data_IF_926599185699
#
_entry.id   IF_926599185699
#
_cell.length_a   1.000
_cell.length_b   1.000
_cell.length_c   1.000
_cell.angle_alpha   90.00
_cell.angle_beta   90.00
_cell.angle_gamma   90.00
#
_symmetry.space_group_name_H-M   'P 1'
#
loop_
_entity.id
_entity.type
_entity.pdbx_description
1 polymer ?
#
# COMPACT_ATOMS: atom_id res chain seq x y z
N UNK A 1 -12.23 18.79 -62.33
CA UNK A 1 -13.55 17.36 -62.16
C UNK A 1 -13.47 17.57 -60.56
N UNK A 2 -14.89 17.03 -60.50
CA UNK A 2 -15.38 16.63 -59.14
C UNK A 2 -14.44 16.06 -57.86
N UNK A 3 -13.81 16.58 -56.99
CA UNK A 3 -12.80 15.86 -55.66
C UNK A 3 -13.74 14.37 -55.61
N UNK A 4 -12.96 13.64 -55.02
CA UNK A 4 -13.27 12.49 -54.02
C UNK A 4 -14.26 12.82 -52.97
N UNK A 5 -13.93 13.94 -51.96
CA UNK A 5 -14.92 14.19 -51.24
C UNK A 5 -16.19 14.65 -51.95
N UNK A 6 -16.49 15.41 -52.74
CA UNK A 6 -17.81 15.45 -53.68
C UNK A 6 -18.67 14.57 -53.84
N UNK A 7 -17.78 14.13 -54.85
CA UNK A 7 -18.45 12.21 -55.33
C UNK A 7 -18.55 11.58 -53.66
N UNK A 8 -17.92 11.88 -53.07
CA UNK A 8 -18.84 10.87 -51.43
C UNK A 8 -19.96 11.15 -50.91
N UNK A 9 -19.75 12.59 -51.02
CA UNK A 9 -21.22 13.19 -50.46
C UNK A 9 -22.54 13.28 -51.57
N UNK A 10 -22.00 13.42 -52.74
CA UNK A 10 -23.17 13.08 -53.80
C UNK A 10 -24.00 11.82 -53.80
N UNK A 11 -22.98 10.72 -53.41
CA UNK A 11 -23.72 9.82 -53.04
C UNK A 11 -24.14 9.31 -51.76
N UNK A 12 -24.26 10.32 -50.80
CA UNK A 12 -24.75 9.95 -49.42
C UNK A 12 -23.93 9.44 -48.25
N UNK A 13 -22.39 9.35 -48.70
CA UNK A 13 -21.19 9.14 -47.90
C UNK A 13 -21.24 9.85 -46.89
N UNK A 14 -20.79 9.31 -45.76
CA UNK A 14 -20.20 10.36 -44.47
C UNK A 14 -18.61 10.08 -44.96
N UNK A 15 -17.82 10.40 -44.05
CA UNK A 15 -16.15 10.35 -43.58
C UNK A 15 -16.13 9.19 -42.98
N UNK A 16 -16.84 8.73 -42.06
CA UNK A 16 -16.66 7.41 -41.61
C UNK A 16 -16.92 6.35 -42.35
N UNK A 17 -17.89 6.52 -43.87
CA UNK A 17 -17.77 5.45 -44.70
C UNK A 17 -17.43 5.26 -45.59
N UNK A 18 -15.80 5.95 -45.75
CA UNK A 18 -14.59 6.20 -46.57
C UNK A 18 -13.65 6.14 -46.23
N UNK A 19 -13.45 6.37 -45.18
CA UNK A 19 -11.78 6.11 -44.20
C UNK A 19 -11.63 4.79 -43.63
N UNK A 20 -10.84 4.33 -43.74
CA UNK A 20 -10.25 2.92 -43.51
C UNK A 20 -9.28 2.93 -42.98
N UNK A 21 -9.05 4.25 -42.27
CA UNK A 21 -7.75 4.19 -41.54
C UNK A 21 -6.36 3.66 -42.05
N UNK A 22 -5.23 3.69 -41.39
CA UNK A 22 -4.03 2.81 -41.56
C UNK A 22 -4.01 1.50 -41.77
N UNK A 23 -4.55 0.73 -42.95
CA UNK A 23 -4.17 -0.58 -43.27
C UNK A 23 -2.67 -1.42 -43.97
N UNK A 24 -2.32 -2.54 -44.09
CA UNK A 24 -1.80 -2.96 -44.81
C UNK A 24 -2.09 -3.80 -45.78
N UNK A 25 -1.38 -3.98 -46.84
CA UNK A 25 -1.88 -4.28 -47.98
C UNK A 25 -2.54 -5.86 -47.38
N UNK A 26 -2.57 -6.73 -46.67
CA UNK A 26 -3.34 -7.87 -46.46
C UNK A 26 -4.58 -7.65 -45.53
N UNK A 27 -4.61 -6.86 -45.32
CA UNK A 27 -5.73 -6.31 -44.95
C UNK A 27 -6.92 -5.70 -45.44
N UNK A 28 -6.68 -5.51 -46.92
CA UNK A 28 -7.56 -5.33 -47.77
C UNK A 28 -7.81 -6.39 -48.66
N UNK A 29 -9.28 -7.35 -48.35
CA UNK A 29 -9.61 -7.98 -48.42
C UNK A 29 -9.71 -8.32 -49.93
N UNK A 30 -9.98 -7.17 -51.16
CA UNK A 30 -10.16 -7.18 -52.83
C UNK A 30 -8.64 -7.10 -53.51
N UNK A 31 -8.23 -8.27 -53.97
CA UNK A 31 -6.92 -8.06 -54.70
C UNK A 31 -6.40 -6.95 -55.31
N UNK A 32 -7.43 -6.95 -56.38
CA UNK A 32 -7.77 -5.44 -57.36
C UNK A 32 -7.35 -4.16 -56.56
N UNK A 33 -8.43 -3.99 -55.69
CA UNK A 33 -8.37 -2.88 -54.90
C UNK A 33 -7.15 -2.39 -53.93
N UNK A 34 -6.56 -3.69 -53.76
CA UNK A 34 -5.01 -3.90 -52.80
C UNK A 34 -4.28 -3.63 -53.50
N UNK A 35 -4.12 -3.93 -54.99
CA UNK A 35 -3.05 -3.45 -55.96
C UNK A 35 -3.11 -2.73 -56.15
N UNK A 36 -3.83 -1.71 -56.71
CA UNK A 36 -4.16 -0.57 -56.65
C UNK A 36 -4.09 0.67 -55.77
N UNK A 37 -4.17 0.30 -54.54
CA UNK A 37 -3.90 1.31 -53.10
C UNK A 37 -2.50 1.28 -53.01
N UNK A 38 -1.97 0.57 -53.23
CA UNK A 38 -0.28 0.12 -52.94
C UNK A 38 0.40 0.55 -54.48
N UNK A 39 -0.44 0.84 -55.00
CA UNK A 39 0.25 1.30 -56.45
C UNK A 39 0.50 2.54 -56.59
N UNK A 40 -0.80 3.92 -55.97
CA UNK A 40 -0.77 4.78 -55.47
C UNK A 40 0.27 5.14 -54.78
N UNK A 41 1.26 7.13 -54.90
CA UNK A 41 1.27 7.81 -54.20
C UNK A 41 0.39 8.63 -53.31
N UNK A 42 0.71 8.75 -52.31
CA UNK A 42 0.28 9.87 -50.82
C UNK A 42 -0.61 10.92 -51.71
N UNK A 43 -2.03 11.16 -51.66
CA UNK A 43 -3.06 12.36 -51.81
C UNK A 43 -3.42 12.15 -53.16
N UNK A 44 -3.14 10.61 -53.86
CA UNK A 44 -3.49 10.20 -55.15
C UNK A 44 -5.04 9.53 -54.87
N UNK A 45 -5.12 9.47 -56.39
CA UNK A 45 -7.18 9.05 -56.33
C UNK A 45 -6.81 8.23 -57.75
N UNK A 46 -7.18 6.66 -57.27
CA UNK A 46 -7.17 5.52 -58.27
C UNK A 46 -7.92 5.97 -59.61
N UNK A 47 -7.69 5.36 -60.48
CA UNK A 47 -8.84 5.08 -61.58
C UNK A 47 -9.61 4.18 -60.82
N UNK A 48 -11.13 3.74 -61.49
CA UNK A 48 -12.33 2.89 -61.21
C UNK A 48 -11.66 1.65 -61.39
N UNK A 49 -11.62 1.28 -60.12
CA UNK A 49 -10.93 -0.20 -60.20
C UNK A 49 -11.95 -1.22 -59.79
N UNK A 50 -12.22 -2.51 -61.10
CA UNK A 50 -12.88 -3.50 -61.00
C UNK A 50 -12.30 -4.57 -59.74
N UNK A 51 -13.37 -4.10 -58.65
CA UNK A 51 -13.48 -5.17 -57.44
C UNK A 51 -14.09 -6.77 -57.98
N UNK A 52 -14.29 -7.73 -57.14
CA UNK A 52 -15.28 -8.40 -56.53
C UNK A 52 -16.51 -7.88 -56.14
N UNK A 53 -16.31 -7.03 -55.48
CA UNK A 53 -17.28 -6.34 -54.74
C UNK A 53 -18.41 -5.05 -55.45
N UNK A 54 -17.62 -5.03 -56.55
CA UNK A 54 -18.38 -4.12 -57.57
C UNK A 54 -16.84 -2.92 -57.65
N UNK A 55 -17.37 -1.75 -58.67
CA UNK A 55 -16.18 -0.85 -59.12
C UNK A 55 -15.88 -0.14 -57.93
N UNK A 56 -14.63 0.03 -57.09
CA UNK A 56 -14.58 1.38 -56.30
C UNK A 56 -13.46 2.26 -56.62
N UNK A 57 -13.20 3.23 -56.24
CA UNK A 57 -12.51 4.50 -56.31
C UNK A 57 -11.26 5.01 -55.18
N UNK A 58 -10.38 4.32 -54.75
CA UNK A 58 -9.47 4.21 -53.44
C UNK A 58 -8.89 6.10 -53.38
N UNK A 59 -8.69 6.33 -52.53
CA UNK A 59 -7.94 8.12 -52.52
C UNK A 59 -6.96 7.30 -51.45
N UNK A 60 -5.66 7.62 -51.53
CA UNK A 60 -4.39 7.45 -50.47
C UNK A 60 -4.27 8.48 -49.66
N UNK A 61 -4.76 8.65 -48.54
CA UNK A 61 -3.74 9.80 -47.31
C UNK A 61 -2.73 9.96 -47.23
N UNK A 62 -2.08 9.05 -46.46
CA UNK A 62 -0.56 8.69 -46.44
C UNK A 62 0.02 7.44 -46.36
N UNK A 63 1.20 7.39 -46.61
CA UNK A 63 1.83 5.90 -46.68
C UNK A 63 3.13 6.22 -45.97
N UNK A 64 2.83 5.23 -44.65
CA UNK A 64 4.06 4.80 -44.05
C UNK A 64 4.82 3.71 -44.62
N UNK A 65 5.72 3.77 -44.64
CA UNK A 65 6.63 2.13 -45.17
C UNK A 65 6.83 1.81 -43.16
N UNK A 66 6.67 0.26 -43.81
CA UNK A 66 6.96 -0.98 -42.62
C UNK A 66 8.33 -0.91 -42.28
N UNK A 67 8.61 -0.42 -40.44
CA UNK A 67 10.01 -0.77 -40.30
C UNK A 67 10.53 -2.93 -40.17
N UNK A 68 11.45 -2.83 -40.27
CA UNK A 68 11.57 -4.24 -39.90
C UNK A 68 12.86 -4.02 -39.21
N UNK A 69 12.57 -4.57 -37.79
CA UNK A 69 13.79 -4.10 -36.57
C UNK A 69 14.55 -4.99 -37.28
N UNK A 70 15.75 -4.26 -37.10
CA UNK A 70 17.65 -4.86 -37.63
C UNK A 70 17.99 -5.99 -36.02
N UNK A 71 18.58 -6.80 -36.64
CA UNK A 71 19.11 -7.76 -36.03
C UNK A 71 19.92 -7.06 -34.36
N UNK A 72 20.55 -5.97 -35.14
CA UNK A 72 21.30 -4.97 -33.80
C UNK A 72 20.57 -4.49 -32.67
N UNK A 73 19.15 -3.86 -33.15
CA UNK A 73 18.28 -3.68 -32.32
C UNK A 73 17.54 -4.67 -31.49
N UNK A 74 17.56 -5.80 -31.81
CA UNK A 74 16.83 -6.76 -30.68
C UNK A 74 17.98 -7.76 -30.44
N UNK A 75 19.14 -7.32 -30.85
CA UNK A 75 19.69 -8.76 -30.13
C UNK A 75 19.87 -8.91 -28.83
N UNK A 76 20.32 -7.37 -28.08
CA UNK A 76 20.00 -6.88 -26.58
C UNK A 76 18.76 -7.83 -26.00
N UNK A 77 17.56 -7.73 -26.47
CA UNK A 77 16.46 -8.31 -25.55
C UNK A 77 16.59 -9.86 -26.10
N UNK A 78 16.67 -10.08 -27.15
CA UNK A 78 16.31 -12.03 -27.49
C UNK A 78 17.99 -12.44 -26.75
N UNK A 79 19.15 -12.00 -26.14
CA UNK A 79 19.90 -12.38 -25.44
C UNK A 79 19.39 -12.55 -24.68
N UNK A 80 19.04 -11.28 -23.51
CA UNK A 80 17.98 -11.43 -22.36
C UNK A 80 16.85 -12.63 -22.14
N UNK A 81 16.46 -12.78 -23.27
CA UNK A 81 14.86 -13.75 -23.27
C UNK A 81 15.53 -14.87 -22.81
N UNK A 82 16.63 -15.21 -24.21
CA UNK A 82 17.15 -16.76 -24.17
C UNK A 82 18.18 -17.14 -23.11
N UNK A 83 18.86 -16.05 -22.20
CA UNK A 83 19.58 -16.13 -20.81
C UNK A 83 18.38 -16.85 -19.77
N UNK A 84 17.20 -15.84 -19.59
CA UNK A 84 16.32 -15.90 -18.96
C UNK A 84 15.99 -17.48 -18.94
N UNK A 85 15.47 -17.83 -19.94
CA UNK A 85 14.70 -19.40 -20.19
C UNK A 85 15.77 -20.51 -20.08
N UNK A 86 16.94 -20.13 -20.62
CA UNK A 86 18.01 -20.99 -19.79
C UNK A 86 18.10 -21.15 -18.08
N UNK A 87 18.32 -19.78 -17.66
CA UNK A 87 18.55 -19.87 -16.37
C UNK A 87 17.06 -20.62 -15.84
N UNK A 88 16.04 -20.41 -15.69
CA UNK A 88 14.67 -20.93 -15.78
C UNK A 88 15.30 -22.29 -15.53
N UNK A 89 15.70 -22.65 -16.79
CA UNK A 89 15.83 -24.27 -17.16
C UNK A 89 17.09 -24.86 -15.81
N UNK A 90 17.97 -23.94 -15.72
CA UNK A 90 18.96 -24.42 -14.90
C UNK A 90 18.42 -24.34 -13.12
N UNK A 91 17.73 -23.36 -12.85
CA UNK A 91 17.19 -23.63 -11.46
C UNK A 91 16.25 -24.54 -11.27
N UNK A 92 15.46 -24.86 -12.53
CA UNK A 92 14.51 -26.04 -11.67
C UNK A 92 15.50 -27.63 -12.24
N UNK A 93 16.48 -27.69 -12.62
CA UNK A 93 17.75 -29.07 -12.83
C UNK A 93 18.10 -28.56 -11.44
N UNK A 94 18.52 -27.91 -10.66
CA UNK A 94 19.28 -27.30 -9.91
C UNK A 94 17.99 -27.96 -8.42
N UNK A 95 16.63 -27.50 -8.30
CA UNK A 95 15.59 -27.74 -7.47
C UNK A 95 15.46 -29.40 -7.44
N UNK A 96 15.76 -30.18 -8.79
CA UNK A 96 14.99 -31.13 -8.81
C UNK A 96 16.51 -32.13 -7.98
N UNK A 97 17.69 -31.71 -8.36
CA UNK A 97 18.84 -32.51 -7.47
C UNK A 97 18.97 -32.24 -6.43
N UNK A 98 18.58 -30.79 -6.11
CA UNK A 98 18.49 -30.50 -4.25
C UNK A 98 17.14 -31.35 -3.36
N UNK A 99 16.34 -31.65 -4.35
CA UNK A 99 14.92 -32.73 -3.63
C UNK A 99 15.81 -34.26 -3.59
N UNK A 100 16.51 -34.61 -4.92
CA UNK A 100 17.07 -35.72 -4.76
C UNK A 100 17.95 -36.18 -3.82
N UNK A 101 19.31 -35.22 -2.88
CA UNK A 101 19.70 -35.44 -2.11
C UNK A 101 18.72 -34.85 -0.77
N UNK A 102 17.97 -34.42 -0.74
CA UNK A 102 16.71 -34.45 0.80
C UNK A 102 16.13 -35.05 0.72
N UNK A 103 15.74 -36.37 -0.19
CA UNK A 103 14.78 -37.28 -0.24
C UNK A 103 15.63 -38.44 -0.51
N UNK A 104 16.98 -38.54 -0.58
CA UNK A 104 17.95 -39.60 -0.09
C UNK A 104 18.40 -39.63 1.27
N UNK A 105 17.91 -38.38 2.50
CA UNK A 105 18.71 -37.74 3.75
C UNK A 105 19.27 -37.06 3.83
N UNK A 106 19.62 -36.20 3.27
CA UNK A 106 20.67 -35.08 3.40
C UNK A 106 19.84 -33.77 3.88
N UNK A 107 20.31 -33.52 4.95
CA UNK A 107 19.66 -31.96 5.48
C UNK A 107 20.39 -30.87 4.45
N UNK A 108 19.76 -29.98 4.62
CA UNK A 108 19.40 -28.75 3.46
C UNK A 108 20.96 -28.01 3.65
N UNK A 109 22.40 -28.36 4.55
CA UNK A 109 23.37 -27.65 4.57
C UNK A 109 24.22 -28.88 3.77
N UNK A 110 23.75 -30.20 3.95
CA UNK A 110 24.71 -31.37 3.02
C UNK A 110 24.39 -31.20 1.67
N UNK A 111 23.17 -30.95 1.24
CA UNK A 111 22.95 -31.31 0.04
C UNK A 111 23.42 -29.81 -0.55
N UNK A 112 23.54 -28.38 -0.26
CA UNK A 112 23.59 -27.41 -0.61
C UNK A 112 25.05 -27.29 -0.63
N UNK A 113 25.65 -27.75 0.18
CA UNK A 113 27.35 -28.26 -0.19
C UNK A 113 28.12 -29.36 -1.55
N UNK A 114 27.13 -30.31 -1.68
CA UNK A 114 26.89 -31.14 -2.29
C UNK A 114 26.83 -30.58 -4.07
N UNK A 115 25.71 -29.98 -4.56
CA UNK A 115 25.33 -29.00 -5.01
C UNK A 115 26.19 -27.40 -5.99
N UNK A 116 27.25 -27.36 -4.46
CA UNK A 116 28.09 -26.13 -4.85
C UNK A 116 27.35 -24.96 -4.00
N UNK A 117 25.99 -24.62 -3.77
CA UNK A 117 25.26 -24.19 -2.65
C UNK A 117 25.75 -23.51 -1.54
N UNK A 118 25.58 -21.94 -1.45
CA UNK A 118 26.16 -21.51 -0.41
C UNK A 118 24.54 -21.58 0.84
N UNK A 119 24.67 -22.63 2.25
CA UNK A 119 24.24 -22.58 2.97
C UNK A 119 24.86 -21.12 4.00
N UNK A 120 23.53 -20.89 4.46
CA UNK A 120 23.23 -19.33 5.78
C UNK A 120 22.23 -19.99 7.00
N UNK A 121 23.29 -20.27 8.29
CA UNK A 121 22.70 -20.13 9.21
C UNK A 121 22.01 -19.06 9.39
N UNK A 122 21.52 -19.00 10.45
CA UNK A 122 20.37 -17.73 11.13
C UNK A 122 20.62 -18.30 12.63
N UNK A 123 20.62 -17.29 13.31
CA UNK A 123 20.96 -17.61 14.86
C UNK A 123 20.25 -17.73 15.30
N UNK A 124 19.68 -18.42 16.60
CA UNK A 124 18.19 -18.06 16.95
C UNK A 124 17.39 -16.37 17.04
N UNK A 125 16.25 -16.74 16.31
CA UNK A 125 15.16 -15.44 15.88
C UNK A 125 13.91 -15.47 16.44
N UNK A 126 13.07 -14.49 17.04
CA UNK A 126 11.75 -14.34 17.40
C UNK A 126 10.80 -14.36 16.57
N UNK A 127 9.55 -14.75 16.42
CA UNK A 127 8.98 -14.38 15.36
C UNK A 127 8.76 -13.19 14.70
N UNK A 128 9.44 -12.01 15.15
CA UNK A 128 9.80 -10.87 14.26
C UNK A 128 10.97 -11.05 13.38
N UNK A 129 11.67 -12.22 13.29
CA UNK A 129 12.59 -12.14 12.73
C UNK A 129 14.00 -11.49 13.62
N UNK A 130 13.86 -11.17 14.56
CA UNK A 130 14.78 -10.42 15.54
C UNK A 130 15.76 -11.39 16.64
N UNK A 131 16.76 -11.28 16.51
CA UNK A 131 17.91 -11.61 17.04
C UNK A 131 17.73 -11.58 18.66
N UNK A 132 17.92 -12.26 19.83
CA UNK A 132 18.37 -12.57 21.14
C UNK A 132 18.43 -10.45 22.18
N UNK A 133 19.00 -9.86 21.20
CA UNK A 133 19.61 -8.97 21.46
C UNK A 133 18.63 -7.83 21.09
N UNK A 134 17.58 -8.54 20.14
CA UNK A 134 16.85 -7.16 19.66
C UNK A 134 16.96 -6.40 18.31
N UNK A 135 17.83 -6.81 18.01
CA UNK A 135 18.44 -6.51 16.29
C UNK A 135 17.51 -7.67 15.31
N UNK A 136 17.67 -6.82 14.23
CA UNK A 136 16.73 -7.53 13.04
C UNK A 136 18.55 -9.06 12.79
N UNK A 137 17.60 -9.92 12.16
CA UNK A 137 19.06 -10.83 11.47
C UNK A 137 19.03 -10.15 10.30
N UNK A 138 20.18 -10.04 10.14
CA UNK A 138 20.85 -9.28 8.63
C UNK A 138 21.09 -10.32 7.53
N UNK A 139 20.87 -11.79 8.15
CA UNK A 139 21.19 -12.86 6.93
C UNK A 139 20.13 -13.26 6.24
N UNK A 140 18.78 -12.85 6.78
CA UNK A 140 17.40 -13.10 6.02
C UNK A 140 16.46 -11.83 4.64
N UNK A 141 17.14 -12.71 3.76
CA UNK A 141 17.01 -11.38 2.23
C UNK A 141 15.26 -11.13 2.41
N UNK A 142 15.14 -9.55 2.32
CA UNK A 142 13.86 -8.69 2.76
C UNK A 142 13.07 -9.37 1.50
N UNK A 143 11.82 -9.59 2.54
CA UNK A 143 10.54 -10.18 1.49
C UNK A 143 10.62 -11.96 1.40
N UNK A 144 11.32 -12.37 2.32
CA UNK A 144 11.23 -13.80 2.22
C UNK A 144 10.66 -14.04 3.70
N UNK A 145 9.79 -14.79 3.12
CA UNK A 145 8.93 -15.37 4.08
C UNK A 145 9.17 -16.47 5.03
N UNK A 146 11.02 -16.77 5.54
CA UNK A 146 11.37 -18.07 5.84
C UNK A 146 11.13 -17.98 7.48
N UNK A 147 10.91 -16.68 8.22
CA UNK A 147 10.46 -16.84 9.70
C UNK A 147 9.19 -17.66 10.08
N UNK A 148 8.56 -17.15 9.31
CA UNK A 148 6.90 -17.30 9.64
C UNK A 148 6.55 -19.08 9.27
N UNK A 149 7.20 -19.29 8.22
CA UNK A 149 7.29 -20.97 7.68
C UNK A 149 8.47 -21.66 8.72
N UNK A 150 9.43 -21.44 9.31
CA UNK A 150 10.31 -22.01 10.27
C UNK A 150 9.71 -22.30 11.63
N UNK A 151 8.61 -20.76 12.01
CA UNK A 151 7.82 -21.29 13.09
C UNK A 151 6.73 -22.06 13.07
N UNK A 152 5.98 -22.74 11.83
CA UNK A 152 5.18 -23.54 11.37
C UNK A 152 5.70 -25.09 11.77
N UNK A 153 6.93 -25.18 11.54
CA UNK A 153 7.81 -26.46 11.20
C UNK A 153 8.71 -26.76 12.63
N UNK A 154 9.13 -28.03 12.53
CA UNK A 154 9.81 -28.47 13.43
C UNK A 154 11.00 -29.06 13.81
N UNK A 155 11.76 -29.23 14.45
CA UNK A 155 13.22 -29.73 14.00
C UNK A 155 13.12 -31.18 13.36
N UNK A 156 14.07 -31.43 12.36
CA UNK A 156 13.63 -32.64 11.52
C UNK A 156 12.45 -32.74 10.45
N UNK A 157 11.52 -31.72 10.59
CA UNK A 157 10.74 -31.83 9.18
C UNK A 157 11.02 -31.53 7.93
N UNK A 158 10.66 -32.34 6.96
CA UNK A 158 11.04 -31.95 5.61
C UNK A 158 10.31 -30.86 4.90
N UNK A 159 10.95 -29.95 4.64
CA UNK A 159 9.80 -28.30 4.83
C UNK A 159 9.96 -28.20 3.41
N UNK A 160 8.92 -27.96 2.43
CA UNK A 160 8.49 -27.77 1.35
C UNK A 160 9.29 -26.54 1.22
N UNK A 161 10.24 -26.26 -0.12
CA UNK A 161 10.80 -25.14 -0.66
C UNK A 161 10.02 -23.84 -0.81
N UNK A 162 10.39 -22.33 -0.54
CA UNK A 162 10.12 -21.01 -0.37
C UNK A 162 10.27 -20.38 -1.89
N UNK A 163 9.30 -20.27 -2.79
CA UNK A 163 9.70 -19.96 -3.65
C UNK A 163 10.29 -18.22 -3.75
N UNK A 164 11.05 -17.31 -4.20
CA UNK A 164 11.55 -16.52 -4.04
C UNK A 164 12.68 -16.20 -5.21
N UNK A 165 11.69 -14.89 -5.45
CA UNK A 165 12.83 -14.04 -6.98
C UNK A 165 12.58 -14.56 -7.81
N UNK A 166 12.14 -15.62 -8.34
CA UNK A 166 11.99 -16.95 -9.67
C UNK A 166 13.30 -17.71 -9.24
N UNK A 167 13.64 -18.61 -7.99
CA UNK A 167 14.05 -19.45 -7.80
C UNK A 167 13.50 -20.12 -6.52
N UNK A 168 14.30 -20.94 -5.46
CA UNK A 168 13.77 -21.84 -4.61
C UNK A 168 14.99 -21.24 -3.32
N UNK A 169 14.05 -21.30 -2.02
CA UNK A 169 14.93 -21.52 -0.85
C UNK A 169 14.52 -22.64 0.04
N UNK A 170 15.31 -23.39 0.48
CA UNK A 170 15.13 -24.21 1.23
C UNK A 170 15.91 -24.01 2.80
N UNK A 171 15.18 -24.39 3.88
CA UNK A 171 15.22 -24.34 5.11
C UNK A 171 14.84 -25.64 6.05
N UNK A 172 15.83 -25.72 7.02
CA UNK A 172 15.73 -26.47 8.27
C UNK A 172 15.36 -25.82 9.64
N UNK A 173 14.87 -26.39 10.17
CA UNK A 173 15.11 -25.66 11.71
C UNK A 173 16.12 -26.54 12.70
N UNK A 174 17.19 -25.99 12.80
CA UNK A 174 18.02 -26.42 13.73
C UNK A 174 17.67 -26.80 15.17
N UNK A 175 16.84 -26.04 15.80
CA UNK A 175 16.86 -26.05 17.08
C UNK A 175 15.96 -24.68 17.27
N UNK A 176 14.55 -25.29 18.28
CA UNK A 176 13.60 -24.58 19.25
C UNK A 176 14.00 -23.75 20.55
N UNK A 177 14.18 -22.60 20.82
CA UNK A 177 14.10 -22.12 22.55
C UNK A 177 12.72 -22.31 22.30
N UNK A 178 12.96 -23.32 24.12
CA UNK A 178 11.27 -22.35 24.35
C UNK A 178 10.81 -21.99 25.09
N UNK A 179 10.15 -21.43 25.11
CA UNK A 179 9.21 -20.25 25.55
C UNK A 179 9.51 -19.85 27.26
N UNK A 180 10.48 -19.48 27.63
CA UNK A 180 10.82 -18.93 29.14
C UNK A 180 10.52 -17.67 29.28
N UNK A 181 10.13 -17.17 30.79
CA UNK A 181 10.22 -16.19 31.61
C UNK A 181 12.36 -15.55 31.04
N UNK A 182 12.50 -14.05 30.84
CA UNK A 182 13.52 -13.89 30.74
C UNK A 182 14.00 -13.59 32.01
N UNK A 183 15.40 -13.66 32.41
CA UNK A 183 15.85 -13.27 33.33
C UNK A 183 15.99 -11.97 33.56
N UNK A 184 16.07 -11.63 35.14
CA UNK A 184 16.32 -9.81 35.17
C UNK A 184 17.77 -9.29 34.33
N UNK A 185 18.84 -10.68 34.40
CA UNK A 185 20.05 -10.04 34.00
C UNK A 185 19.85 -9.55 32.37
N UNK A 186 18.79 -10.65 31.79
CA UNK A 186 18.75 -10.25 30.14
C UNK A 186 17.87 -9.42 29.61
N UNK A 187 17.62 -8.36 30.95
CA UNK A 187 16.50 -7.29 30.38
C UNK A 187 16.69 -6.63 31.49
N UNK A 188 17.82 -5.97 32.22
CA UNK A 188 18.14 -5.41 33.06
C UNK A 188 17.98 -3.91 32.50
N UNK A 189 18.90 -3.96 31.91
CA UNK A 189 19.11 -2.20 31.05
C UNK A 189 17.37 -1.65 30.90
N UNK A 190 16.93 -2.70 29.72
CA UNK A 190 15.15 -2.32 29.49
C UNK A 190 14.38 -2.30 30.71
N UNK A 191 14.41 -2.73 31.63
CA UNK A 191 13.46 -3.08 33.21
C UNK A 191 14.12 -1.85 33.85
N UNK A 192 15.12 -1.51 34.00
CA UNK A 192 16.13 -0.08 34.82
C UNK A 192 15.44 1.00 34.00
N UNK A 193 15.27 0.92 32.42
CA UNK A 193 15.25 2.13 31.54
C UNK A 193 13.80 2.44 31.87
N UNK A 194 12.70 0.95 31.59
CA UNK A 194 10.99 1.48 32.21
C UNK A 194 10.68 2.16 33.72
N UNK A 195 11.43 1.48 34.69
CA UNK A 195 11.30 1.76 36.02
C UNK A 195 11.88 3.17 36.16
N UNK A 196 13.27 3.71 35.46
CA UNK A 196 13.10 4.95 35.74
C UNK A 196 11.93 6.08 35.29
N UNK A 197 11.63 5.33 34.01
CA UNK A 197 10.87 6.57 33.26
C UNK A 197 9.60 6.45 34.43
N UNK A 198 8.66 5.08 35.02
CA UNK A 198 7.70 4.78 35.73
C UNK A 198 7.78 6.11 36.53
N UNK A 199 9.31 5.65 37.42
CA UNK A 199 9.37 6.79 38.86
C UNK A 199 9.33 8.14 38.18
N UNK A 200 10.16 9.19 36.80
CA UNK A 200 9.94 9.87 36.67
C UNK A 200 8.66 10.56 36.51
N UNK A 201 7.99 9.58 35.87
CA UNK A 201 6.39 9.86 36.04
C UNK A 201 5.36 9.82 37.05
N UNK A 202 5.75 9.15 37.70
CA UNK A 202 5.25 8.66 39.48
C UNK A 202 5.50 10.59 39.98
N UNK A 203 6.60 10.91 40.22
CA UNK A 203 7.44 12.09 40.94
C UNK A 203 6.39 13.38 40.16
N UNK A 204 6.62 13.23 39.23
CA UNK A 204 6.27 14.91 37.98
C UNK A 204 4.59 14.74 38.42
N UNK A 205 4.11 13.84 38.47
CA UNK A 205 2.46 13.36 38.63
C UNK A 205 2.15 14.32 40.27
N UNK A 206 3.17 13.42 41.16
CA UNK A 206 3.07 14.07 42.19
C UNK A 206 3.02 15.66 42.78
N UNK A 207 4.44 16.14 41.93
CA UNK A 207 4.84 17.39 42.15
C UNK A 207 3.54 18.52 41.29
N UNK A 208 3.15 17.82 40.13
CA UNK A 208 1.98 18.42 39.47
C UNK A 208 0.63 18.32 40.53
N UNK A 209 0.59 17.49 41.37
CA UNK A 209 -0.93 17.69 42.32
C UNK A 209 -0.41 18.95 43.67
N UNK A 210 0.71 18.54 43.85
CA UNK A 210 1.06 19.87 44.65
C UNK A 210 0.90 21.31 44.23
N UNK A 211 1.75 21.43 42.81
CA UNK A 211 1.21 22.92 42.07
C UNK A 211 -0.31 23.15 41.98
N UNK A 212 -1.14 21.62 41.69
CA UNK A 212 -2.69 22.48 41.89
C UNK A 212 -3.21 22.59 43.04
N UNK A 213 -2.94 22.02 44.06
CA UNK A 213 -3.29 22.56 45.15
C UNK A 213 -2.74 23.85 45.72
N UNK A 214 -1.60 24.40 45.08
CA UNK A 214 -1.52 25.95 45.85
C UNK A 214 -2.07 26.71 44.97
N UNK A 215 -2.27 26.62 43.76
CA UNK A 215 -3.49 26.72 42.66
C UNK A 215 -4.51 27.30 43.10
N UNK A 216 -5.02 26.57 43.48
CA UNK A 216 -7.01 25.79 44.11
C UNK A 216 -6.54 26.66 45.84
N UNK A 217 -5.46 27.12 46.38
CA UNK A 217 -5.46 27.82 47.73
C UNK A 217 -5.46 29.49 47.21
N UNK A 218 -5.00 29.80 45.84
CA UNK A 218 -5.39 31.13 45.73
C UNK A 218 -3.87 31.61 45.03
N UNK A 219 -2.56 30.68 44.74
CA UNK A 219 -1.64 30.83 44.30
C UNK A 219 -1.59 30.90 42.79
N UNK A 220 -0.54 32.20 42.12
CA UNK A 220 -0.95 32.18 40.93
C UNK A 220 0.30 31.36 40.12
N UNK A 221 -0.22 31.41 39.04
CA UNK A 221 0.45 30.22 38.15
C UNK A 221 1.99 30.61 37.32
N UNK A 222 1.95 32.16 37.28
CA UNK A 222 3.34 32.55 37.13
C UNK A 222 4.52 32.37 38.37
N UNK A 223 3.99 32.56 39.75
CA UNK A 223 4.73 32.51 40.67
C UNK A 223 5.29 31.14 41.00
N UNK A 224 3.87 29.68 40.73
CA UNK A 224 4.42 28.45 41.24
C UNK A 224 5.54 27.93 39.88
N UNK A 225 4.79 28.31 38.74
CA UNK A 225 6.19 28.43 38.04
C UNK A 225 7.63 28.59 37.95
N UNK A 226 7.44 29.94 38.16
CA UNK A 226 8.85 30.68 38.40
C UNK A 226 9.71 30.07 39.68
N UNK A 227 9.15 29.52 40.86
CA UNK A 227 9.29 28.66 41.64
C UNK A 227 10.54 27.55 41.29
N UNK A 228 9.80 26.76 40.15
CA UNK A 228 10.66 25.59 39.28
C UNK A 228 11.43 25.75 38.36
N UNK A 229 11.66 27.19 38.42
CA UNK A 229 12.09 27.51 37.21
C UNK A 229 11.75 27.53 35.47
N UNK A 230 10.58 27.22 36.04
CA UNK A 230 9.37 27.17 34.56
C UNK A 230 8.63 28.68 33.69
N UNK A 231 8.56 28.69 32.54
CA UNK A 231 8.31 29.34 32.09
C UNK A 231 6.35 29.48 31.34
N UNK A 232 5.85 30.08 31.78
CA UNK A 232 4.17 29.73 31.79
C UNK A 232 3.66 30.41 30.07
N UNK A 233 2.87 29.16 29.51
CA UNK A 233 2.67 29.95 27.89
C UNK A 233 1.29 29.68 28.50
N UNK A 234 0.65 30.43 26.69
CA UNK A 234 -0.78 31.03 26.92
C UNK A 234 -0.93 30.45 25.53
N UNK A 235 -1.64 29.67 25.47
CA UNK A 235 -2.74 29.12 24.52
C UNK A 235 -4.50 30.15 24.55
N UNK A 236 -4.70 30.50 22.84
CA UNK A 236 -5.82 31.67 22.79
C UNK A 236 -6.28 31.07 21.86
N UNK A 237 -7.78 30.63 21.53
CA UNK A 237 -8.50 30.88 20.46
C UNK A 237 -8.51 28.75 20.30
N UNK A 238 -8.34 28.32 20.86
CA UNK A 238 -8.00 26.76 21.69
C UNK A 238 -9.59 26.29 21.00
N UNK A 239 -9.65 25.40 20.41
CA UNK A 239 -10.82 24.81 20.01
C UNK A 239 -10.80 23.04 20.19
N UNK A 240 -12.10 22.79 20.90
CA UNK A 240 -12.32 20.96 20.98
C UNK A 240 -11.39 20.39 20.14
N UNK A 241 -11.44 20.20 18.48
CA UNK A 241 -10.92 19.60 17.64
C UNK A 241 -8.85 19.96 17.70
N UNK A 242 -8.67 21.18 18.04
CA UNK A 242 -7.26 22.06 18.09
C UNK A 242 -6.00 20.82 18.08
N UNK A 243 -5.44 21.23 16.87
CA UNK A 243 -4.11 19.90 16.85
C UNK A 243 -3.03 20.81 17.26
N UNK A 244 -2.22 21.19 18.25
CA UNK A 244 -1.27 22.55 18.70
C UNK A 244 0.06 21.23 18.21
N UNK A 245 1.60 21.84 18.29
CA UNK A 245 2.73 21.14 18.08
C UNK A 245 3.16 20.71 19.30
N UNK A 246 2.82 21.99 20.66
CA UNK A 246 3.48 21.97 21.45
C UNK A 246 2.31 21.73 22.84
N UNK A 247 1.09 21.02 22.11
CA UNK A 247 0.12 20.67 23.28
C UNK A 247 -0.90 19.97 22.70
N UNK A 248 -0.40 18.62 23.55
CA UNK A 248 -1.12 17.54 23.15
C UNK A 248 -2.57 17.23 23.41
N UNK A 249 -3.36 16.31 22.73
CA UNK A 249 -4.63 16.62 22.55
C UNK A 249 -5.08 16.02 23.58
N UNK A 250 -4.33 15.56 24.90
CA UNK A 250 -5.20 15.29 26.14
C UNK A 250 -5.18 16.26 26.79
N UNK A 251 -3.99 17.64 26.73
CA UNK A 251 -4.25 19.02 27.24
C UNK A 251 -5.28 19.68 26.76
N UNK A 252 -5.50 19.75 25.59
CA UNK A 252 -7.05 20.46 24.65
C UNK A 252 -7.97 19.67 25.93
N UNK A 253 -8.20 18.34 25.54
CA UNK A 253 -9.31 17.81 26.35
C UNK A 253 -9.82 17.84 27.49
N UNK A 254 -8.18 17.78 28.59
CA UNK A 254 -8.35 18.03 29.78
C UNK A 254 -8.91 19.64 30.53
N UNK A 255 -8.41 20.46 29.34
CA UNK A 255 -8.84 21.92 29.38
C UNK A 255 -9.43 21.94 28.88
N UNK A 256 -11.13 21.16 28.29
CA UNK A 256 -12.13 21.86 28.26
C UNK A 256 -13.33 20.85 28.98
N UNK A 257 -12.74 19.99 30.01
CA UNK A 257 -13.32 20.05 31.11
C UNK A 257 -13.04 20.41 32.54
N UNK A 258 -12.05 21.37 32.23
CA UNK A 258 -11.86 22.28 33.29
C UNK A 258 -12.86 23.52 33.39
N UNK A 259 -13.61 24.20 34.53
CA UNK A 259 -14.00 25.65 34.28
C UNK A 259 -13.31 26.26 34.46
N UNK A 260 -14.45 27.82 34.38
CA UNK A 260 -13.32 28.98 34.18
C UNK A 260 -12.49 29.17 35.12
N UNK A 261 -11.68 30.01 35.44
CA UNK A 261 -11.22 30.14 36.35
C UNK A 261 -10.31 28.65 37.30
N UNK A 262 -10.69 27.43 36.86
CA UNK A 262 -10.13 26.50 37.57
C UNK A 262 -8.97 26.16 37.24
N UNK A 263 -8.46 25.03 37.65
CA UNK A 263 -6.70 24.73 37.41
C UNK A 263 -6.64 23.21 37.31
N UNK A 264 -6.24 22.76 36.00
CA UNK A 264 -6.13 20.88 35.91
C UNK A 264 -4.68 20.78 35.49
N UNK A 265 -4.34 19.46 35.45
CA UNK A 265 -3.17 18.57 35.23
C UNK A 265 -3.28 17.48 34.06
N UNK A 266 -1.97 17.46 33.22
CA UNK A 266 -2.41 15.76 32.64
C UNK A 266 -1.13 15.69 32.45
N UNK A 267 -0.93 14.42 31.48
CA UNK A 267 0.25 14.06 31.16
C UNK A 267 0.79 15.09 30.08
N UNK A 268 1.98 15.55 29.54
CA UNK A 268 2.44 15.93 28.28
C UNK A 268 2.64 14.77 26.96
N UNK A 269 3.20 15.14 25.83
CA UNK A 269 3.85 14.57 24.87
C UNK A 269 4.74 13.46 25.04
N UNK A 270 5.73 14.01 25.65
CA UNK A 270 7.08 12.91 26.13
C UNK A 270 6.68 12.36 27.38
N UNK A 271 7.07 11.08 27.84
CA UNK A 271 6.98 10.40 28.85
C UNK A 271 7.50 10.85 30.28
N UNK A 272 8.24 11.56 30.04
CA UNK A 272 8.77 12.39 31.34
C UNK A 272 8.19 14.30 31.05
N UNK A 273 6.86 14.05 30.85
CA UNK A 273 7.01 15.81 30.76
C UNK A 273 5.02 15.81 31.58
N UNK A 274 4.75 16.35 32.55
CA UNK A 274 3.45 16.72 32.76
C UNK A 274 3.02 18.13 33.42
N UNK A 275 2.00 18.65 32.24
CA UNK A 275 1.45 19.57 32.30
C UNK A 275 0.18 20.21 33.42
N UNK A 276 1.10 21.14 34.05
CA UNK A 276 -0.57 21.78 34.71
C UNK A 276 -0.72 22.89 34.07
N UNK A 277 -2.27 23.69 33.86
CA UNK A 277 -3.30 24.81 33.35
C UNK A 277 -4.03 25.48 34.63
N UNK A 278 -3.95 26.60 33.92
CA UNK A 278 -5.73 26.88 34.39
C UNK A 278 -6.17 27.77 32.91
N UNK A 279 -7.64 27.69 33.21
CA UNK A 279 -8.08 28.30 32.37
C UNK A 279 -8.72 29.06 32.65
N UNK A 280 -8.35 30.53 31.80
CA UNK A 280 -8.57 32.10 31.88
C UNK A 280 -10.16 32.50 31.25
N UNK A 281 -10.55 31.70 30.49
CA UNK A 281 -11.63 32.56 30.01
C UNK A 281 -12.20 31.29 28.82
N UNK A 282 -13.08 31.31 28.77
CA UNK A 282 -14.39 30.25 28.09
C UNK A 282 -14.81 31.39 27.16
N UNK A 283 -14.82 30.74 25.81
CA UNK A 283 -15.98 31.94 24.87
C UNK A 283 -16.71 30.79 23.90
N UNK A 284 -18.11 30.50 23.66
CA UNK A 284 -19.22 29.84 23.07
C UNK A 284 -19.22 30.75 22.17
N UNK A 285 -19.18 30.25 21.15
CA UNK A 285 -18.84 31.42 19.77
C UNK A 285 -20.85 31.31 19.14
N UNK A 286 -21.17 32.57 18.89
CA UNK A 286 -22.40 32.22 18.33
C UNK A 286 -22.69 31.02 17.10
N UNK A 287 -23.69 31.18 17.06
CA UNK A 287 -23.78 29.64 15.80
C UNK A 287 -24.33 30.01 14.96
N UNK A 288 -23.23 30.42 13.25
CA UNK A 288 -23.47 31.03 12.41
C UNK A 288 -24.06 29.78 11.42
N UNK A 289 -25.38 30.15 10.66
CA UNK A 289 -25.35 29.00 9.60
C UNK A 289 -24.99 29.44 8.97
N UNK A 290 -24.23 30.31 8.32
CA UNK A 290 -23.55 30.57 6.94
C UNK A 290 -22.01 29.96 7.19
N UNK A 291 -22.04 29.52 8.00
CA UNK A 291 -20.34 29.29 8.02
C UNK A 291 -19.81 27.80 7.48
N UNK A 292 -18.85 27.71 7.06
CA UNK A 292 -18.08 26.87 6.21
C UNK A 292 -18.08 25.73 7.18
N UNK A 293 -18.11 25.85 8.67
CA UNK A 293 -18.36 24.20 9.43
C UNK A 293 -19.69 24.10 9.13
N UNK A 294 -20.38 24.93 9.20
CA UNK A 294 -22.34 24.60 9.51
C UNK A 294 -22.27 23.64 7.90
N UNK A 295 -22.28 24.30 6.50
CA UNK A 295 -22.19 23.82 5.64
C UNK A 295 -21.38 22.62 5.28
N UNK A 296 -20.60 21.98 5.72
CA UNK A 296 -20.01 20.96 5.45
C UNK A 296 -20.54 20.25 6.55
N UNK A 297 -21.09 20.32 7.76
CA UNK A 297 -21.90 19.73 8.48
C UNK A 297 -23.43 19.19 7.44
N UNK A 298 -24.07 20.07 6.97
CA UNK A 298 -25.23 19.79 6.31
C UNK A 298 -24.92 18.84 4.88
N UNK A 299 -23.34 19.09 4.72
CA UNK A 299 -22.87 18.55 3.04
C UNK A 299 -22.99 16.68 3.93
N UNK A 300 -22.64 16.63 5.00
CA UNK A 300 -22.26 15.21 5.56
C UNK A 300 -23.21 14.69 6.02
N UNK A 301 -24.46 15.21 6.38
CA UNK A 301 -25.78 14.41 6.82
C UNK A 301 -26.36 14.34 5.83
N UNK A 302 -26.41 15.22 4.87
CA UNK A 302 -27.32 15.18 3.48
C UNK A 302 -26.64 13.90 2.98
N UNK A 303 -25.24 13.68 2.69
CA UNK A 303 -24.77 12.52 1.81
C UNK A 303 -25.47 11.23 3.06
N UNK A 304 -25.07 11.18 4.10
CA UNK A 304 -25.53 10.34 5.16
C UNK A 304 -26.97 9.60 5.12
N UNK A 305 -27.99 10.67 5.44
CA UNK A 305 -28.98 10.38 4.78
C UNK A 305 -29.74 9.98 3.44
N UNK A 306 -28.64 10.35 2.24
CA UNK A 306 -28.52 9.46 0.99
C UNK A 306 -28.41 8.58 1.21
N UNK A 307 -27.34 7.67 1.83
CA UNK A 307 -26.58 6.90 1.49
C UNK A 307 -27.73 6.31 2.67
N UNK A 308 -28.43 6.28 3.64
CA UNK A 308 -29.14 5.53 4.17
C UNK A 308 -30.55 5.23 3.67
N UNK A 309 -30.82 6.42 2.65
CA UNK A 309 -32.33 5.64 2.28
C UNK A 309 -32.09 4.68 1.05
N UNK A 310 -30.85 4.94 0.26
CA UNK A 310 -30.60 3.83 -0.86
C UNK A 310 -30.29 2.95 -0.08
N UNK A 311 -29.61 2.72 0.77
CA UNK A 311 -29.42 1.41 1.77
C UNK A 311 -30.55 0.37 1.74
N UNK A 312 -31.77 1.77 2.54
CA UNK A 312 -32.79 0.67 2.79
C UNK A 312 -34.06 0.91 1.69
N UNK A 313 -33.41 1.20 0.38
CA UNK A 313 -34.19 1.11 -0.85
C UNK A 313 -33.61 -0.32 -1.15
N UNK A 314 -32.50 -0.54 -1.52
CA UNK A 314 -31.63 -1.79 -1.75
C UNK A 314 -32.30 -2.88 -0.41
N UNK A 315 -31.96 -2.70 0.08
CA UNK A 315 -32.44 -4.14 1.64
C UNK A 315 -34.07 -4.58 1.20
N UNK A 316 -34.60 -2.98 0.87
CA UNK A 316 -36.16 -3.47 0.95
C UNK A 316 -36.38 -3.99 -0.85
N UNK A 317 -35.57 -3.72 -1.76
CA UNK A 317 -36.02 -4.51 -3.15
C UNK A 317 -35.09 -5.73 -3.33
N UNK A 318 -34.08 -6.30 -2.23
CA UNK A 318 -33.47 -7.56 -2.08
C UNK A 318 -34.40 -8.82 -1.37
N UNK A 319 -35.37 -7.97 -0.20
CA UNK A 319 -36.35 -8.49 0.53
C UNK A 319 -37.38 -9.03 -0.83
N UNK A 320 -37.84 -8.19 -1.10
CA UNK A 320 -39.09 -7.96 -2.37
C UNK A 320 -39.03 -9.27 -3.32
N UNK A 321 -37.51 -8.90 -3.80
CA UNK A 321 -37.31 -9.86 -5.15
C UNK A 321 -36.89 -10.87 -4.97
N UNK A 322 -36.07 -11.16 -3.82
CA UNK A 322 -34.88 -12.33 -3.41
C UNK A 322 -33.38 -12.25 -3.89
N UNK A 323 -32.85 -12.58 -2.89
CA UNK A 323 -31.62 -12.44 -3.45
C UNK A 323 -30.64 -13.97 -2.88
N UNK A 324 -29.78 -14.24 -3.88
CA UNK A 324 -29.09 -15.51 -4.35
C UNK A 324 -28.05 -15.33 -4.17
N UNK A 325 -26.94 -15.80 -3.29
CA UNK A 325 -25.54 -14.84 -3.58
C UNK A 325 -24.77 -16.49 -3.36
N UNK A 326 -24.13 -16.55 -4.72
CA UNK A 326 -22.83 -17.66 -5.05
C UNK A 326 -22.05 -17.73 -4.13
N UNK A 327 -22.35 -18.33 -2.74
CA UNK A 327 -20.76 -18.45 -1.61
C UNK A 327 -19.77 -18.87 -2.16
N UNK A 328 -19.95 -19.87 -2.95
CA UNK A 328 -18.46 -20.09 -3.52
C UNK A 328 -17.52 -19.35 -4.16
N UNK A 329 -18.30 -18.19 -5.37
CA UNK A 329 -17.84 -17.29 -6.07
C UNK A 329 -17.17 -16.53 -5.21
N UNK A 330 -18.33 -16.24 -3.85
CA UNK A 330 -17.67 -14.81 -2.74
C UNK A 330 -16.25 -14.90 -2.42
N UNK A 331 -16.75 -16.18 -1.78
CA UNK A 331 -14.79 -17.01 -1.19
C UNK A 331 -13.69 -17.19 -2.13
N UNK A 332 -13.82 -16.99 -3.25
CA UNK A 332 -12.96 -17.16 -4.10
C UNK A 332 -12.23 -14.96 -4.72
N UNK A 333 -13.01 -14.70 -4.58
CA UNK A 333 -12.77 -13.31 -4.92
C UNK A 333 -12.44 -12.89 -3.31
N UNK A 334 -12.88 -12.78 -2.33
CA UNK A 334 -12.71 -12.17 -0.88
C UNK A 334 -11.29 -12.90 -0.24
N UNK A 335 -11.19 -14.21 -1.25
CA UNK A 335 -9.91 -14.97 -0.57
C UNK A 335 -10.35 -15.29 0.91
N UNK A 336 -11.55 -15.45 0.93
CA UNK A 336 -12.57 -16.55 2.52
C UNK A 336 -12.44 -17.53 2.75
N UNK A 337 -11.67 -18.60 1.22
CA UNK A 337 -11.71 -20.23 1.20
C UNK A 337 -10.56 -20.24 2.17
N UNK A 338 -11.22 -21.00 4.02
CA UNK A 338 -10.69 -21.88 4.36
C UNK A 338 -11.88 -22.50 4.72
#
# INVERSE_FOLDING_TARGET
GLSFDELAKERGLGTSDVELGMVTKSAIIDPAVANAAFSLSSGEVSQPVQGRFGVALVKIGKVEAGTEPSYESMAAALKKEIATERARAKVAELRDKMEDERGGGANVVEAAQKLGLSAVTIDAVDRSGRLPNGQLASNIPAGLDVVSQAFNSDIGVDNDPISFKGGYVWYDVLGITPSRERKLDEVKDQVETRWRDDQITSRLKTKATELIQKLEQGGKLADQAATQGLKVESATGLRRDASLPDLPAGAVTAAFRTAKDGVGQTAGAAANEWIVFRVTDITVPPVDLASEDIKKLKDTLQRALTDEQVAQYVTKLEADIGTTINHTAFAQVTGANN
#
